data_IF_446975297412
#
_entry.id   IF_446975297412
#
_cell.length_a   1.000
_cell.length_b   1.000
_cell.length_c   1.000
_cell.angle_alpha   90.00
_cell.angle_beta   90.00
_cell.angle_gamma   90.00
#
_symmetry.space_group_name_H-M   'P 1'
#
loop_
_entity.id
_entity.type
_entity.pdbx_description
1 polymer ?
#
# COMPACT_ATOMS: atom_id res chain seq x y z
N UNK A 1 -12.53 -31.39 -6.42
CA UNK A 1 -11.30 -30.43 -7.03
C UNK A 1 -11.98 -28.79 -6.60
N UNK A 2 -11.24 -28.31 -5.58
CA UNK A 2 -12.00 -26.55 -5.52
C UNK A 2 -10.79 -25.63 -5.77
N UNK A 3 -11.03 -24.37 -5.78
CA UNK A 3 -9.96 -23.20 -5.38
C UNK A 3 -9.61 -23.08 -4.43
N UNK A 4 -8.36 -22.02 -4.25
CA UNK A 4 -7.39 -22.00 -2.62
C UNK A 4 -8.88 -21.02 -2.05
N UNK A 5 -9.43 -20.01 -2.10
CA UNK A 5 -10.28 -19.07 -2.25
C UNK A 5 -11.48 -19.93 -1.70
N UNK A 6 -11.55 -21.09 -1.87
CA UNK A 6 -13.22 -21.86 -1.66
C UNK A 6 -12.41 -22.33 0.01
N UNK A 7 -11.49 -23.08 -0.14
CA UNK A 7 -10.76 -24.23 0.47
C UNK A 7 -10.29 -23.09 2.37
N UNK A 8 -10.18 -21.56 2.21
CA UNK A 8 -9.99 -20.92 2.60
C UNK A 8 -10.86 -19.86 3.45
N UNK A 9 -11.91 -19.81 2.98
CA UNK A 9 -13.38 -19.69 3.72
C UNK A 9 -13.78 -20.80 4.42
N UNK A 10 -13.28 -22.05 4.32
CA UNK A 10 -14.29 -23.26 5.34
C UNK A 10 -13.14 -23.18 6.76
N UNK A 11 -14.03 -23.12 7.95
CA UNK A 11 -13.21 -23.16 9.02
C UNK A 11 -13.24 -25.11 9.26
N UNK A 12 -11.41 -25.33 8.79
CA UNK A 12 -11.34 -26.76 9.45
C UNK A 12 -11.42 -27.12 10.40
N UNK A 13 -11.20 -26.60 11.47
CA UNK A 13 -11.08 -27.01 12.61
C UNK A 13 -12.37 -26.81 13.13
N UNK A 14 -13.60 -26.78 12.83
CA UNK A 14 -14.83 -27.32 13.11
C UNK A 14 -15.92 -27.99 12.26
N UNK A 15 -15.03 -28.11 10.71
CA UNK A 15 -15.93 -29.34 10.03
C UNK A 15 -15.64 -30.35 10.02
N UNK A 16 -16.86 -31.11 9.96
CA UNK A 16 -16.77 -32.55 9.88
C UNK A 16 -17.00 -32.57 8.32
N UNK A 17 -15.77 -33.69 8.34
CA UNK A 17 -15.62 -34.44 6.67
C UNK A 17 -16.57 -35.71 6.85
N UNK A 18 -17.43 -35.82 5.37
CA UNK A 18 -18.71 -36.70 5.29
C UNK A 18 -17.21 -37.38 5.13
N UNK A 19 -17.82 -39.47 5.35
CA UNK A 19 -16.98 -40.16 5.23
C UNK A 19 -16.69 -40.87 3.98
N UNK A 20 -17.30 -40.07 3.05
CA UNK A 20 -17.08 -40.50 1.95
C UNK A 20 -16.04 -40.06 0.84
N UNK A 21 -15.01 -38.73 1.39
CA UNK A 21 -14.50 -37.85 1.01
C UNK A 21 -12.82 -38.61 1.13
N UNK A 22 -12.61 -38.54 0.14
CA UNK A 22 -11.03 -39.59 0.75
C UNK A 22 -9.73 -38.42 0.41
N UNK A 23 -9.93 -37.69 -0.18
CA UNK A 23 -8.92 -36.50 -0.37
C UNK A 23 -9.60 -35.06 -1.04
N UNK A 24 -8.95 -33.82 -1.16
CA UNK A 24 -9.19 -32.48 -1.68
C UNK A 24 -7.97 -32.38 -2.71
N UNK A 25 -8.58 -31.96 -3.81
CA UNK A 25 -7.64 -31.62 -5.07
C UNK A 25 -7.96 -29.32 -5.12
N UNK A 26 -6.67 -29.12 -5.08
CA UNK A 26 -6.53 -27.39 -4.79
C UNK A 26 -6.15 -27.35 -6.19
N UNK A 27 -7.27 -25.98 -7.12
CA UNK A 27 -6.14 -25.60 -8.24
C UNK A 27 -6.65 -23.90 -8.66
N UNK A 28 -6.04 -23.38 -8.98
CA UNK A 28 -6.21 -22.17 -9.69
C UNK A 28 -5.43 -21.32 -9.01
N UNK A 29 -4.54 -21.25 -8.21
CA UNK A 29 -3.67 -20.34 -7.59
C UNK A 29 -2.75 -21.28 -6.10
N UNK A 30 -2.17 -20.50 -5.55
CA UNK A 30 -1.70 -20.52 -4.50
C UNK A 30 -2.38 -20.97 -2.99
N UNK A 31 -2.59 -22.34 -2.50
CA UNK A 31 -3.21 -22.45 -1.40
C UNK A 31 -2.44 -22.27 0.13
N UNK A 32 -2.36 -21.38 0.79
CA UNK A 32 -1.70 -21.02 1.79
C UNK A 32 -1.39 -22.25 2.61
N UNK A 33 0.16 -21.97 2.84
CA UNK A 33 0.16 -23.71 3.51
C UNK A 33 -0.40 -23.71 5.25
N UNK A 34 -0.81 -22.24 5.94
CA UNK A 34 -1.66 -22.88 7.44
C UNK A 34 -2.81 -23.56 6.78
N UNK A 35 -3.18 -23.17 5.67
CA UNK A 35 -5.31 -23.75 5.57
C UNK A 35 -4.64 -24.99 4.62
N UNK A 36 -3.68 -25.41 4.00
CA UNK A 36 -3.44 -26.83 3.25
C UNK A 36 -2.63 -27.44 4.63
N UNK A 37 -2.03 -27.24 5.65
CA UNK A 37 -1.72 -28.31 6.93
C UNK A 37 -2.74 -28.03 7.66
N UNK A 38 -4.22 -27.61 7.83
CA UNK A 38 -5.24 -27.50 8.99
C UNK A 38 -5.56 -28.97 7.72
N UNK A 39 -6.26 -28.72 6.21
CA UNK A 39 -6.48 -29.39 6.01
C UNK A 39 -5.98 -30.96 5.89
N UNK A 40 -4.82 -30.83 6.00
CA UNK A 40 -3.82 -32.41 5.86
C UNK A 40 -3.79 -33.13 7.58
N UNK A 41 -4.36 -32.19 8.55
CA UNK A 41 -4.93 -32.76 9.78
C UNK A 41 -5.92 -33.75 9.69
N UNK A 42 -7.09 -33.40 8.55
CA UNK A 42 -8.01 -34.43 8.52
C UNK A 42 -8.19 -35.56 7.06
N UNK A 43 -7.76 -34.51 6.24
CA UNK A 43 -7.51 -35.78 4.90
C UNK A 43 -6.46 -35.09 4.42
N UNK A 44 -6.46 -36.01 2.82
CA UNK A 44 -5.05 -35.76 2.11
C UNK A 44 -5.50 -34.63 1.05
N UNK A 45 -4.62 -33.79 0.80
CA UNK A 45 -4.48 -32.44 -0.08
C UNK A 45 -3.88 -32.62 -1.32
N UNK A 46 -3.84 -32.68 -2.33
CA UNK A 46 -3.05 -32.02 -3.79
C UNK A 46 -2.88 -30.91 -4.10
N UNK A 47 -2.19 -30.33 -4.27
CA UNK A 47 -2.21 -28.99 -5.12
C UNK A 47 -1.86 -29.22 -7.00
N UNK A 48 -2.81 -28.69 -7.77
CA UNK A 48 -2.22 -28.56 -9.10
C UNK A 48 -1.78 -27.62 -9.90
N UNK A 49 -0.88 -27.11 -10.11
CA UNK A 49 -0.63 -26.12 -10.54
C UNK A 49 -0.35 -26.25 -12.45
N UNK A 50 -0.99 -25.39 -13.16
CA UNK A 50 -1.41 -24.99 -13.91
C UNK A 50 -2.26 -23.89 -14.36
N UNK A 51 -2.57 -23.60 -16.13
CA UNK A 51 -3.40 -22.92 -16.21
C UNK A 51 -4.67 -22.95 -17.44
N UNK A 52 -5.42 -22.49 -17.66
CA UNK A 52 -6.68 -22.87 -18.72
C UNK A 52 -5.58 -22.74 -19.86
N UNK A 53 -4.64 -22.20 -20.50
CA UNK A 53 -3.54 -22.20 -21.75
C UNK A 53 -2.93 -23.85 -21.44
N UNK A 54 -2.30 -23.87 -21.03
CA UNK A 54 -1.26 -25.01 -20.71
C UNK A 54 -1.82 -26.62 -19.94
N UNK A 55 -2.94 -26.86 -19.35
CA UNK A 55 -3.72 -27.47 -18.52
C UNK A 55 -2.51 -27.80 -17.30
N UNK A 56 -2.74 -29.15 -16.74
CA UNK A 56 -2.19 -29.00 -15.47
C UNK A 56 -0.51 -29.50 -15.95
N UNK A 57 -0.06 -28.39 -14.97
CA UNK A 57 1.82 -28.81 -15.85
C UNK A 57 2.50 -29.53 -14.49
N UNK A 58 2.46 -29.20 -13.06
CA UNK A 58 2.60 -30.15 -12.19
C UNK A 58 1.52 -30.27 -11.06
N UNK A 59 2.25 -31.05 -9.57
CA UNK A 59 1.15 -31.53 -8.60
C UNK A 59 2.05 -31.70 -7.30
N UNK A 60 2.16 -31.58 -6.49
CA UNK A 60 2.46 -31.50 -5.08
C UNK A 60 1.34 -31.85 -4.11
N UNK A 61 1.87 -32.64 -3.01
CA UNK A 61 1.03 -33.18 -2.31
C UNK A 61 1.21 -32.34 -0.35
N UNK A 62 2.23 -31.69 -0.50
CA UNK A 62 2.98 -31.07 0.96
C UNK A 62 3.44 -29.97 -0.04
N UNK A 63 4.33 -29.13 1.13
CA UNK A 63 5.06 -27.62 0.51
C UNK A 63 6.31 -28.11 -0.20
N UNK A 64 6.47 -29.46 -0.44
CA UNK A 64 7.78 -29.54 -0.71
C UNK A 64 7.64 -28.81 -2.54
N UNK A 65 8.52 -29.79 -3.53
CA UNK A 65 8.55 -29.75 -4.69
C UNK A 65 7.73 -30.20 -5.56
N UNK A 66 7.32 -28.86 -6.20
CA UNK A 66 6.44 -29.01 -7.43
C UNK A 66 7.17 -30.80 -8.24
N UNK A 67 6.06 -31.99 -8.61
CA UNK A 67 6.48 -33.01 -9.40
C UNK A 67 5.66 -32.87 -10.91
N UNK A 68 6.13 -32.73 -11.66
CA UNK A 68 5.83 -32.49 -13.28
C UNK A 68 4.85 -34.04 -13.12
N UNK A 69 3.81 -33.51 -14.68
CA UNK A 69 3.08 -34.83 -14.55
C UNK A 69 3.49 -35.69 -15.79
N UNK A 70 3.31 -36.87 -15.92
CA UNK A 70 3.51 -38.39 -16.41
C UNK A 70 3.56 -37.81 -18.17
N UNK A 71 4.47 -38.16 -18.92
CA UNK A 71 4.09 -37.32 -20.48
C UNK A 71 4.64 -35.91 -20.38
N UNK A 72 4.98 -35.08 -19.89
CA UNK A 72 5.16 -33.91 -19.80
C UNK A 72 6.80 -33.62 -19.87
N UNK A 73 7.59 -32.40 -20.54
CA UNK A 73 8.62 -32.31 -20.50
C UNK A 73 8.73 -31.14 -19.65
N UNK A 74 9.07 -30.52 -19.07
CA UNK A 74 9.20 -29.08 -18.60
C UNK A 74 10.75 -28.63 -19.07
N UNK A 75 11.36 -27.14 -19.00
CA UNK A 75 12.37 -26.54 -18.94
C UNK A 75 12.45 -25.13 -18.78
N UNK A 76 13.28 -24.27 -18.79
CA UNK A 76 13.39 -22.91 -18.50
C UNK A 76 13.85 -22.37 -20.25
N UNK A 77 13.18 -21.04 -20.36
CA UNK A 77 14.12 -20.43 -21.40
C UNK A 77 15.09 -19.44 -20.98
N UNK A 78 15.80 -18.92 -21.17
CA UNK A 78 17.12 -17.43 -21.21
C UNK A 78 16.93 -17.05 -19.95
N UNK A 79 15.04 -16.53 -19.24
CA UNK A 79 15.24 -15.66 -18.13
C UNK A 79 14.30 -16.60 -17.16
N UNK A 80 15.05 -17.92 -17.13
CA UNK A 80 14.27 -18.78 -16.14
C UNK A 80 12.77 -18.97 -16.46
N UNK A 81 12.14 -18.36 -17.16
CA UNK A 81 10.72 -18.56 -17.09
C UNK A 81 10.49 -20.31 -17.86
N UNK A 82 9.29 -21.01 -16.94
CA UNK A 82 8.89 -22.08 -17.45
C UNK A 82 8.22 -22.01 -18.62
N UNK A 83 8.80 -23.32 -19.63
CA UNK A 83 8.24 -24.04 -20.14
C UNK A 83 7.28 -25.35 -20.26
N UNK A 84 6.60 -25.87 -21.24
CA UNK A 84 6.24 -27.49 -21.08
C UNK A 84 5.67 -27.57 -22.45
N UNK A 85 5.69 -28.70 -22.31
CA UNK A 85 5.79 -29.57 -23.84
C UNK A 85 4.69 -30.66 -23.00
N UNK A 86 3.41 -30.88 -23.44
CA UNK A 86 3.32 -32.23 -23.16
C UNK A 86 2.24 -32.74 -24.10
N UNK A 87 1.51 -33.98 -24.00
CA UNK A 87 0.49 -34.72 -24.98
C UNK A 87 -0.42 -34.55 -24.86
N UNK A 88 -1.25 -33.57 -24.41
CA UNK A 88 -2.55 -32.50 -24.50
C UNK A 88 -2.31 -31.11 -24.84
N UNK A 89 -0.98 -30.70 -25.33
CA UNK A 89 -0.87 -29.55 -25.79
C UNK A 89 -0.55 -29.76 -27.41
N UNK A 90 -0.93 -29.29 -28.39
CA UNK A 90 -0.87 -29.00 -29.74
C UNK A 90 0.64 -28.75 -29.97
N UNK A 91 1.71 -27.90 -28.82
CA UNK A 91 2.88 -27.44 -29.37
C UNK A 91 3.42 -26.80 -28.04
N UNK A 92 4.75 -26.64 -27.42
CA UNK A 92 5.48 -25.73 -26.26
C UNK A 92 4.59 -24.64 -25.78
N UNK A 93 4.56 -24.99 -25.05
CA UNK A 93 3.92 -23.47 -24.60
C UNK A 93 4.73 -22.97 -23.18
N UNK A 94 5.27 -21.39 -23.50
CA UNK A 94 5.97 -21.00 -22.69
C UNK A 94 4.85 -19.99 -21.11
N UNK A 95 5.27 -20.54 -20.53
CA UNK A 95 4.44 -19.84 -19.52
C UNK A 95 5.28 -17.86 -18.77
N UNK A 96 4.59 -17.35 -17.97
CA UNK A 96 5.41 -15.95 -17.38
C UNK A 96 5.92 -16.67 -15.65
N UNK A 97 5.99 -17.83 -15.44
CA UNK A 97 6.76 -18.06 -14.07
C UNK A 97 7.89 -18.37 -13.71
N UNK A 98 8.63 -18.07 -13.01
CA UNK A 98 9.81 -18.26 -12.63
C UNK A 98 9.68 -19.20 -12.09
N UNK A 99 11.00 -20.72 -12.50
CA UNK A 99 11.13 -21.11 -11.71
C UNK A 99 12.25 -21.92 -11.05
N UNK A 100 12.93 -22.87 -10.49
CA UNK A 100 13.96 -23.04 -10.25
C UNK A 100 14.20 -24.98 -10.00
N UNK A 101 14.45 -25.35 -10.43
CA UNK A 101 15.24 -26.82 -11.20
C UNK A 101 15.78 -27.59 -10.11
N UNK A 102 15.55 -28.36 -9.75
CA UNK A 102 16.56 -29.87 -9.51
C UNK A 102 16.17 -30.79 -9.58
N UNK A 103 16.79 -32.30 -9.37
CA UNK A 103 17.05 -33.47 -9.78
C UNK A 103 15.57 -34.09 -9.21
N UNK A 104 14.85 -33.64 -8.13
CA UNK A 104 13.73 -34.10 -7.17
C UNK A 104 12.35 -33.22 -7.58
N UNK A 105 12.28 -32.10 -8.84
CA UNK A 105 11.49 -31.55 -9.19
C UNK A 105 11.79 -30.16 -9.02
N UNK A 106 10.80 -28.71 -9.19
CA UNK A 106 11.06 -27.27 -9.30
C UNK A 106 10.51 -26.66 -8.10
N UNK A 107 10.54 -25.52 -7.88
CA UNK A 107 10.06 -24.71 -6.82
C UNK A 107 9.68 -23.76 -7.62
N UNK A 108 8.46 -23.27 -7.78
CA UNK A 108 7.59 -22.20 -8.15
C UNK A 108 8.14 -21.11 -7.36
N UNK A 109 8.80 -19.67 -8.09
CA UNK A 109 9.27 -18.43 -7.58
C UNK A 109 8.46 -17.56 -7.27
N UNK A 110 7.51 -17.75 -8.64
CA UNK A 110 6.42 -16.84 -8.47
C UNK A 110 6.60 -16.11 -10.66
N UNK A 111 5.74 -15.22 -10.65
CA UNK A 111 5.57 -14.63 -11.96
C UNK A 111 6.80 -13.66 -12.30
N UNK A 112 7.39 -13.77 -13.51
CA UNK A 112 8.68 -13.38 -14.16
C UNK A 112 8.36 -11.67 -13.72
N UNK A 113 7.11 -11.16 -13.62
CA UNK A 113 6.94 -9.40 -13.24
C UNK A 113 7.15 -9.34 -11.99
N UNK A 114 7.44 -10.08 -10.91
CA UNK A 114 7.45 -10.04 -9.53
C UNK A 114 8.84 -10.74 -8.87
N UNK A 115 9.35 -10.88 -9.79
CA UNK A 115 10.74 -11.61 -9.49
C UNK A 115 11.91 -10.65 -9.88
N UNK A 116 12.79 -10.15 -9.16
CA UNK A 116 13.80 -9.46 -9.41
C UNK A 116 15.37 -10.11 -8.88
N UNK A 117 16.28 -10.02 -9.71
CA UNK A 117 17.39 -10.04 -8.68
C UNK A 117 18.62 -9.09 -8.80
N UNK A 118 18.78 -9.57 -7.16
CA UNK A 118 19.66 -8.38 -5.96
C UNK A 118 20.38 -9.79 -5.84
N UNK A 119 21.98 -9.01 -6.08
CA UNK A 119 23.24 -10.08 -5.86
C UNK A 119 23.01 -11.35 -6.06
N UNK A 120 22.67 -11.10 -7.40
CA UNK A 120 22.99 -12.41 -8.28
C UNK A 120 22.04 -13.66 -7.81
N UNK A 121 20.46 -13.14 -6.44
CA UNK A 121 19.61 -14.12 -6.56
C UNK A 121 18.38 -13.53 -6.89
N UNK A 122 17.71 -14.54 -7.41
CA UNK A 122 16.62 -14.10 -7.83
C UNK A 122 15.76 -14.19 -6.43
N UNK A 123 14.82 -13.15 -6.31
CA UNK A 123 14.09 -13.00 -5.08
C UNK A 123 12.38 -12.57 -5.31
N UNK A 124 11.57 -12.72 -4.73
CA UNK A 124 10.06 -13.42 -5.05
C UNK A 124 9.61 -11.69 -4.17
N UNK A 125 9.31 -11.05 -4.68
CA UNK A 125 8.68 -9.53 -3.86
C UNK A 125 7.38 -10.48 -3.12
N UNK A 126 6.13 -10.77 -3.72
CA UNK A 126 5.50 -11.29 -3.31
C UNK A 126 5.62 -12.01 -2.06
N UNK A 127 6.98 -13.18 -2.06
CA UNK A 127 6.96 -13.64 -0.60
C UNK A 127 7.87 -12.95 0.60
N UNK A 128 8.03 -11.50 0.17
CA UNK A 128 8.33 -10.96 0.93
C UNK A 128 7.38 -9.65 1.55
N UNK A 129 6.48 -9.67 0.52
CA UNK A 129 5.19 -9.08 0.63
C UNK A 129 4.18 -9.58 1.83
N UNK A 130 4.14 -11.46 1.45
CA UNK A 130 3.88 -12.32 2.49
C UNK A 130 3.95 -12.12 3.99
N UNK A 131 5.20 -11.92 4.28
CA UNK A 131 6.21 -11.71 5.45
C UNK A 131 5.83 -10.60 5.97
N UNK A 132 5.63 -9.16 5.29
CA UNK A 132 5.15 -7.93 6.03
C UNK A 132 3.47 -8.18 6.36
N UNK A 133 3.22 -8.70 6.14
CA UNK A 133 1.68 -8.77 5.86
C UNK A 133 0.84 -9.58 7.34
N UNK A 134 1.90 -10.61 7.36
CA UNK A 134 1.70 -11.37 8.51
C UNK A 134 1.76 -10.97 9.82
N UNK A 135 2.54 -9.12 9.89
CA UNK A 135 2.59 -8.25 11.26
C UNK A 135 1.34 -7.82 11.39
N UNK A 136 1.15 -7.20 12.85
CA UNK A 136 0.09 -6.28 13.11
C UNK A 136 -0.38 -5.43 12.67
N UNK A 137 0.70 -4.58 12.05
CA UNK A 137 1.25 -3.17 11.62
C UNK A 137 0.57 -3.00 10.19
N UNK A 138 0.87 -4.26 9.29
CA UNK A 138 0.27 -3.46 7.94
C UNK A 138 -0.76 -4.73 7.28
N UNK A 139 -1.68 -3.77 6.30
CA UNK A 139 -3.04 -4.14 6.07
C UNK A 139 -2.70 -4.83 4.58
N UNK A 140 -2.25 -3.92 3.79
CA UNK A 140 -1.54 -3.97 2.64
C UNK A 140 0.02 -4.01 2.13
N UNK A 141 0.14 -4.74 1.16
CA UNK A 141 2.08 -3.60 0.73
C UNK A 141 2.33 -4.51 -0.63
N UNK A 142 2.82 -3.68 -1.34
CA UNK A 142 3.35 -3.43 -2.38
C UNK A 142 5.04 -3.24 -2.47
N UNK A 143 5.71 -4.42 -3.24
CA UNK A 143 7.10 -3.81 -3.42
C UNK A 143 7.79 -4.21 -5.14
N UNK A 144 8.61 -2.86 -5.41
CA UNK A 144 9.35 -3.38 -6.32
C UNK A 144 10.54 -2.64 -6.37
N UNK A 145 11.32 -2.71 -7.45
CA UNK A 145 13.06 -2.12 -7.66
C UNK A 145 12.63 -0.57 -7.20
N UNK A 146 12.88 0.54 -6.80
CA UNK A 146 12.91 1.37 -6.47
C UNK A 146 13.95 1.81 -8.71
N UNK A 147 13.11 3.07 -9.31
CA UNK A 147 13.14 3.13 -10.67
C UNK A 147 14.60 4.06 -10.88
N UNK A 148 14.93 4.88 -10.01
CA UNK A 148 16.16 4.99 -9.96
C UNK A 148 17.67 4.66 -8.97
N UNK A 149 17.37 4.06 -8.23
CA UNK A 149 18.06 3.22 -7.02
C UNK A 149 17.65 1.67 -7.23
N UNK A 150 18.97 1.01 -7.39
CA UNK A 150 18.56 -0.21 -7.29
C UNK A 150 18.48 -1.46 -6.57
N UNK A 151 17.76 -1.21 -5.53
CA UNK A 151 17.38 -1.43 -4.32
C UNK A 151 15.45 -1.09 -4.06
N UNK A 152 15.23 -2.45 -3.07
CA UNK A 152 13.64 -2.39 -3.24
C UNK A 152 13.40 -1.22 -2.36
N UNK A 153 12.19 -0.72 -3.21
CA UNK A 153 11.02 -0.19 -2.48
C UNK A 153 9.77 -0.54 -1.99
N UNK A 154 9.55 -0.31 -0.79
CA UNK A 154 7.97 -0.80 0.16
C UNK A 154 6.99 0.19 0.18
N UNK A 155 5.81 0.22 -0.55
CA UNK A 155 4.89 0.90 -0.23
C UNK A 155 3.88 0.16 0.88
N UNK A 156 3.56 0.36 1.82
CA UNK A 156 2.86 -0.19 3.18
C UNK A 156 1.53 0.73 3.45
N UNK A 157 0.58 -0.20 2.92
CA UNK A 157 -0.77 0.48 3.80
C UNK A 157 -0.87 -0.22 5.18
N UNK A 158 -1.24 1.00 5.98
CA UNK A 158 -1.01 0.48 7.68
C UNK A 158 -2.49 -0.10 8.04
N UNK A 159 -2.67 -0.52 9.20
CA UNK A 159 -3.73 -1.28 9.84
C UNK A 159 -3.75 -0.05 11.10
N UNK A 160 -4.99 -0.15 11.51
CA UNK A 160 -5.01 0.94 13.23
C UNK A 160 -3.87 1.03 13.71
N UNK A 161 -3.26 -0.08 14.51
CA UNK A 161 -2.16 -0.57 15.02
C UNK A 161 -0.99 0.23 14.45
N UNK A 162 -0.57 -0.48 12.88
CA UNK A 162 0.21 0.40 12.54
C UNK A 162 0.46 2.01 12.85
N UNK A 163 -0.90 2.69 12.71
CA UNK A 163 -0.89 3.87 12.64
C UNK A 163 -0.83 4.44 14.17
N UNK A 164 -0.93 3.76 15.12
CA UNK A 164 -0.95 3.94 16.62
C UNK A 164 0.36 4.54 16.65
N UNK A 165 1.01 2.83 16.39
CA UNK A 165 2.89 2.86 16.35
C UNK A 165 3.30 4.37 15.61
N UNK A 166 3.15 4.30 14.67
CA UNK A 166 3.46 5.65 14.00
C UNK A 166 2.97 6.69 14.40
N UNK A 167 2.16 7.04 15.00
CA UNK A 167 1.57 8.22 16.11
C UNK A 167 2.20 8.27 17.45
N UNK A 168 3.05 7.27 17.95
CA UNK A 168 3.69 7.26 19.64
C UNK A 168 5.27 7.45 19.19
N UNK A 169 5.63 6.30 18.17
CA UNK A 169 7.52 6.40 18.49
C UNK A 169 7.73 6.84 16.88
N UNK A 170 6.81 7.56 15.66
CA UNK A 170 7.24 7.45 14.89
C UNK A 170 8.05 6.83 13.96
N UNK A 171 7.62 7.85 12.70
CA UNK A 171 8.61 6.70 11.72
C UNK A 171 9.28 5.70 11.49
N UNK A 172 11.12 6.66 11.96
CA UNK A 172 12.09 5.28 12.19
C UNK A 172 11.57 3.82 13.30
N UNK A 173 10.82 4.23 13.97
CA UNK A 173 10.41 2.94 14.48
C UNK A 173 9.61 2.15 13.91
N UNK A 174 8.91 2.35 13.43
CA UNK A 174 7.73 1.69 12.82
C UNK A 174 8.78 0.78 11.22
N UNK A 175 9.81 1.89 11.23
CA UNK A 175 10.58 0.76 9.60
C UNK A 175 11.37 0.16 10.89
N UNK A 176 12.15 0.20 11.24
CA UNK A 176 12.65 -0.68 12.15
C UNK A 176 12.22 -1.80 12.89
N UNK A 177 10.67 -1.64 12.93
CA UNK A 177 9.79 -2.92 13.46
C UNK A 177 9.66 -3.47 12.43
N UNK A 178 9.39 -3.25 11.51
CA UNK A 178 9.30 -4.08 9.99
C UNK A 178 10.43 -4.43 9.35
N UNK A 179 11.08 -3.79 9.52
CA UNK A 179 12.64 -4.48 8.80
C UNK A 179 13.59 -5.70 10.03
N UNK A 180 13.01 -5.41 11.30
CA UNK A 180 13.22 -6.81 12.26
C UNK A 180 12.69 -7.82 11.90
N UNK A 181 11.91 -7.60 11.78
CA UNK A 181 10.88 -8.62 10.69
C UNK A 181 11.26 -9.65 9.88
N UNK A 182 11.33 -8.81 8.76
CA UNK A 182 12.29 -9.05 7.76
C UNK A 182 13.12 -9.93 7.48
N UNK A 183 14.48 -9.38 8.54
CA UNK A 183 15.78 -10.26 8.79
C UNK A 183 16.01 -11.59 9.02
N UNK A 184 14.85 -12.35 9.52
CA UNK A 184 15.09 -13.41 9.98
C UNK A 184 14.74 -14.14 9.34
N UNK A 185 13.82 -13.76 7.85
CA UNK A 185 13.60 -14.94 6.54
C UNK A 185 13.52 -14.33 5.22
N UNK A 186 14.35 -12.66 5.30
CA UNK A 186 15.28 -12.34 4.20
C UNK A 186 16.65 -11.98 4.07
N UNK A 187 16.84 -12.46 3.20
CA UNK A 187 18.33 -11.76 3.17
C UNK A 187 18.64 -10.11 2.81
N UNK A 188 19.52 -10.00 3.19
CA UNK A 188 19.67 -8.39 3.62
C UNK A 188 19.59 -7.77 2.36
N UNK A 189 20.26 -8.04 1.48
CA UNK A 189 20.09 -7.22 -0.32
C UNK A 189 18.78 -6.91 -0.30
N UNK A 190 18.21 -8.04 -0.24
CA UNK A 190 16.52 -8.14 -0.15
C UNK A 190 15.45 -7.31 0.75
N UNK A 191 16.23 -6.53 1.66
CA UNK A 191 15.10 -5.81 2.39
C UNK A 191 15.31 -4.73 2.11
N UNK A 192 13.84 -3.83 1.83
CA UNK A 192 13.29 -2.51 1.71
C UNK A 192 13.98 -1.51 1.83
N UNK A 193 14.33 -0.44 0.81
CA UNK A 193 15.27 0.57 1.77
C UNK A 193 14.46 1.85 1.74
N UNK A 194 13.82 1.94 0.48
CA UNK A 194 13.01 3.16 0.42
C UNK A 194 11.54 2.87 1.14
N UNK A 195 10.44 3.56 1.71
CA UNK A 195 9.68 3.26 2.76
C UNK A 195 8.91 4.20 1.94
N UNK A 196 7.65 3.98 1.98
CA UNK A 196 5.99 4.69 1.95
C UNK A 196 4.98 4.37 2.62
N UNK A 197 4.54 4.86 3.57
CA UNK A 197 2.97 4.68 4.33
C UNK A 197 2.01 5.29 3.57
N UNK A 198 0.95 4.86 4.28
CA UNK A 198 -0.73 4.81 3.49
C UNK A 198 -1.48 4.33 4.56
N UNK A 199 -3.06 4.70 4.55
CA UNK A 199 -3.86 3.85 5.62
C UNK A 199 -4.22 3.00 4.67
N UNK A 200 -4.65 3.48 2.71
CA UNK A 200 -4.95 3.05 1.96
C UNK A 200 -3.82 2.40 0.71
N UNK A 201 -3.61 1.43 -0.01
CA UNK A 201 -3.19 1.47 -1.03
C UNK A 201 -4.00 1.83 -2.08
N UNK A 202 -3.55 2.17 -3.15
CA UNK A 202 -4.26 2.71 -4.58
C UNK A 202 -4.41 1.80 -5.78
N UNK A 203 -4.80 0.70 -4.99
CA UNK A 203 -5.22 -0.66 -5.60
C UNK A 203 -6.89 -0.54 -6.59
N UNK A 204 -6.24 -1.02 -7.94
CA UNK A 204 -7.76 -0.69 -9.13
C UNK A 204 -8.83 -1.57 -8.19
N UNK A 205 -9.64 -2.15 -9.28
CA UNK A 205 -11.05 -2.45 -9.48
C UNK A 205 -10.24 -4.49 -9.39
N UNK A 206 -9.23 -4.32 -10.27
CA UNK A 206 -8.16 -5.79 -10.32
C UNK A 206 -7.14 -6.27 -9.27
N UNK A 207 -7.26 -5.22 -8.16
CA UNK A 207 -6.22 -5.42 -7.16
C UNK A 207 -4.79 -4.74 -7.25
N UNK A 208 -4.68 -4.30 -8.14
CA UNK A 208 -3.31 -4.09 -9.19
C UNK A 208 -3.06 -2.66 -8.73
N UNK A 209 -1.58 -2.09 -8.31
CA UNK A 209 -1.03 -1.11 -8.56
C UNK A 209 -0.15 -0.43 -9.40
N UNK A 210 -0.64 0.52 -9.89
CA UNK A 210 0.08 1.06 -11.51
C UNK A 210 1.37 1.24 -10.65
N UNK A 211 2.51 0.94 -11.85
CA UNK A 211 3.85 1.30 -11.86
C UNK A 211 4.22 2.59 -12.05
N UNK A 212 3.12 3.20 -12.85
CA UNK A 212 3.09 4.79 -12.47
C UNK A 212 3.22 5.54 -11.23
N UNK A 213 2.03 5.34 -10.66
CA UNK A 213 1.66 5.54 -8.94
C UNK A 213 2.79 5.01 -8.17
N UNK A 214 3.35 4.21 -8.27
CA UNK A 214 4.83 3.63 -7.43
C UNK A 214 5.81 4.24 -8.02
N UNK A 215 5.97 5.06 -9.52
CA UNK A 215 7.29 5.43 -8.79
C UNK A 215 6.81 6.86 -9.07
N UNK A 216 5.56 7.70 -9.01
CA UNK A 216 5.24 8.61 -8.48
C UNK A 216 5.71 8.78 -6.76
N UNK A 217 4.76 8.02 -6.50
CA UNK A 217 4.79 8.49 -4.65
C UNK A 217 6.16 8.00 -4.36
N UNK A 218 7.35 7.68 -4.68
CA UNK A 218 9.10 7.59 -4.23
C UNK A 218 9.92 8.91 -5.07
N UNK A 219 8.98 9.39 -6.00
CA UNK A 219 9.64 10.55 -6.39
C UNK A 219 9.27 11.78 -5.88
N UNK A 220 8.01 11.96 -5.52
CA UNK A 220 7.27 13.37 -4.99
C UNK A 220 7.56 13.30 -3.51
N UNK A 221 7.71 14.79 -2.83
CA UNK A 221 7.41 14.86 -1.55
C UNK A 221 6.14 15.25 -1.48
N UNK A 222 5.04 14.63 -0.51
CA UNK A 222 4.22 14.89 -0.15
C UNK A 222 4.37 16.36 0.93
N UNK A 223 3.26 17.19 0.79
CA UNK A 223 3.85 18.77 1.30
C UNK A 223 2.36 19.01 1.19
N UNK A 224 1.22 18.67 1.31
CA UNK A 224 -0.16 19.21 0.85
C UNK A 224 -1.13 18.11 1.87
N UNK A 225 -1.67 18.56 2.29
CA UNK A 225 -3.26 17.33 3.08
C UNK A 225 -3.73 16.87 1.74
N UNK A 226 -4.85 15.99 1.86
CA UNK A 226 -5.73 15.35 1.03
C UNK A 226 -7.03 15.64 1.14
N UNK A 227 -7.38 16.79 0.10
CA UNK A 227 -8.18 17.41 0.66
C UNK A 227 -9.70 17.26 -0.42
N UNK A 228 -10.72 17.04 0.42
CA UNK A 228 -12.12 16.70 -0.44
C UNK A 228 -12.49 18.12 -0.79
N UNK A 229 -13.61 18.25 -1.85
CA UNK A 229 -14.32 18.70 -2.52
C UNK A 229 -14.74 19.76 -1.63
N UNK A 230 -14.81 21.02 -1.68
CA UNK A 230 -15.45 21.65 -0.68
C UNK A 230 -17.11 22.44 -0.73
N UNK A 231 -17.41 22.86 0.05
CA UNK A 231 -19.04 23.22 0.12
C UNK A 231 -18.78 24.95 0.53
N UNK A 232 -19.14 25.63 -0.18
CA UNK A 232 -19.61 27.20 0.02
C UNK A 232 -20.30 27.69 -0.56
N UNK A 233 -20.40 28.94 0.34
CA UNK A 233 -21.49 29.69 -0.20
C UNK A 233 -20.53 31.21 -0.24
N UNK A 234 -21.13 31.99 -0.29
CA UNK A 234 -20.70 33.77 -0.80
C UNK A 234 -19.59 33.78 0.33
N UNK A 235 -20.10 33.79 1.68
CA UNK A 235 -19.05 34.19 2.84
C UNK A 235 -18.62 32.91 3.49
N UNK A 236 -19.10 31.66 3.32
CA UNK A 236 -18.75 30.51 4.21
C UNK A 236 -17.91 29.24 3.39
N UNK A 237 -17.13 28.64 3.76
CA UNK A 237 -16.46 27.90 3.04
C UNK A 237 -15.81 26.83 4.19
N UNK A 238 -16.20 25.39 3.49
CA UNK A 238 -16.09 24.42 4.54
C UNK A 238 -15.48 23.26 3.51
N UNK A 239 -14.13 22.38 3.95
CA UNK A 239 -13.50 21.50 3.55
C UNK A 239 -12.63 20.57 4.16
N UNK A 240 -12.91 19.17 4.05
CA UNK A 240 -12.45 18.13 4.28
C UNK A 240 -11.07 17.89 4.03
N UNK A 241 -10.38 17.83 4.40
CA UNK A 241 -9.25 17.20 4.49
C UNK A 241 -8.53 16.00 5.09
N UNK A 242 -7.54 15.23 5.27
CA UNK A 242 -6.77 14.41 5.58
C UNK A 242 -5.32 14.50 5.67
N UNK A 243 -4.59 14.03 6.94
CA UNK A 243 -3.44 14.62 6.94
C UNK A 243 -2.68 13.06 6.63
N UNK A 244 -1.46 13.33 5.68
CA UNK A 244 -1.01 11.69 4.78
C UNK A 244 0.20 11.69 5.28
N UNK A 245 -0.33 10.22 5.75
CA UNK A 245 1.09 9.08 6.65
C UNK A 245 2.87 9.70 5.76
N UNK A 246 2.96 10.06 4.84
CA UNK A 246 4.19 10.59 3.77
C UNK A 246 4.49 11.81 4.03
N UNK A 247 3.41 12.49 4.52
CA UNK A 247 3.44 14.31 4.87
C UNK A 247 4.99 14.21 5.33
N UNK A 248 5.72 15.33 4.41
CA UNK A 248 7.80 15.36 4.64
C UNK A 248 7.67 15.89 5.90
N UNK A 249 6.59 16.87 6.36
CA UNK A 249 7.11 18.00 7.72
C UNK A 249 7.09 16.70 9.34
N UNK A 250 6.42 15.73 8.86
CA UNK A 250 6.12 14.43 9.67
C UNK A 250 7.79 13.64 9.92
N UNK A 251 8.62 14.00 9.46
CA UNK A 251 9.95 13.34 9.39
C UNK A 251 10.85 13.76 10.09
N UNK A 252 10.95 15.53 9.60
CA UNK A 252 11.91 16.29 10.16
C UNK A 252 11.89 16.52 11.72
N UNK A 253 10.58 16.75 11.96
CA UNK A 253 10.09 18.19 12.88
C UNK A 253 10.07 17.48 14.70
N UNK A 254 9.81 16.25 14.25
CA UNK A 254 8.99 15.49 15.27
C UNK A 254 9.09 13.88 15.35
N UNK A 255 10.36 13.45 14.88
CA UNK A 255 10.48 12.31 15.03
C UNK A 255 10.41 11.31 15.81
N UNK A 256 9.76 11.61 16.92
CA UNK A 256 9.47 10.59 18.30
C UNK A 256 7.59 10.59 18.25
N UNK A 257 7.11 11.71 18.20
CA UNK A 257 5.98 12.29 17.78
C UNK A 257 5.46 13.28 16.90
N UNK A 258 5.02 12.57 15.72
CA UNK A 258 5.07 13.06 14.66
C UNK A 258 3.44 13.70 14.29
N UNK A 259 3.35 15.33 14.03
CA UNK A 259 2.52 16.02 13.60
C UNK A 259 2.82 17.05 12.72
N UNK A 260 1.10 17.87 12.26
CA UNK A 260 2.12 18.68 11.45
C UNK A 260 1.94 20.10 11.87
N UNK A 261 3.12 21.19 11.62
CA UNK A 261 3.72 22.22 12.58
C UNK A 261 2.75 22.87 12.24
N UNK A 262 2.30 23.77 13.14
CA UNK A 262 1.51 25.21 12.99
C UNK A 262 1.55 25.76 12.33
N UNK A 263 2.67 26.32 11.41
CA UNK A 263 3.34 26.65 10.05
C UNK A 263 2.40 26.72 8.80
N UNK A 264 2.89 25.11 8.79
CA UNK A 264 1.84 24.66 7.93
C UNK A 264 0.70 24.03 7.92
N UNK A 265 0.16 24.05 8.92
CA UNK A 265 -1.60 24.35 9.48
C UNK A 265 -1.89 25.61 8.55
N UNK A 266 -1.58 26.87 8.96
CA UNK A 266 -1.57 28.02 8.76
C UNK A 266 -1.22 28.38 6.92
N UNK A 267 -0.41 28.04 6.39
CA UNK A 267 -0.40 27.75 4.99
C UNK A 267 -1.12 27.13 3.89
N UNK A 268 -1.67 25.91 4.82
CA UNK A 268 -2.81 25.12 4.32
C UNK A 268 -4.00 26.10 4.28
N UNK A 269 -4.23 26.79 5.52
CA UNK A 269 -5.40 27.81 5.70
C UNK A 269 -5.33 28.62 4.81
N UNK A 270 -4.32 29.48 4.17
CA UNK A 270 -4.08 30.61 3.43
C UNK A 270 -4.30 30.05 1.99
N UNK A 271 -3.87 28.47 1.61
CA UNK A 271 -3.63 28.16 0.29
C UNK A 271 -5.54 27.91 0.16
N UNK A 272 -6.28 27.32 1.24
CA UNK A 272 -7.81 27.29 0.84
C UNK A 272 -8.58 28.26 1.08
N UNK A 273 -8.15 29.24 1.30
CA UNK A 273 -8.87 30.37 1.94
C UNK A 273 -8.77 31.45 0.40
N UNK A 274 -7.64 31.03 -0.71
CA UNK A 274 -6.98 32.12 -1.81
C UNK A 274 -7.82 30.76 -3.01
N UNK A 275 -8.28 29.93 -2.44
CA UNK A 275 -9.56 29.27 -3.35
C UNK A 275 -10.87 29.68 -3.43
N UNK A 276 -10.90 29.35 -1.69
CA UNK A 276 -12.35 30.29 -1.61
C UNK A 276 -12.56 31.42 -2.18
N UNK A 277 -11.52 32.61 -2.14
CA UNK A 277 -11.76 33.98 -2.59
C UNK A 277 -11.14 33.59 -3.71
N UNK A 278 -10.86 33.50 -4.32
CA UNK A 278 -10.53 33.15 -6.16
C UNK A 278 -9.10 34.27 -6.29
N UNK A 279 -8.91 34.24 -5.16
CA UNK A 279 -7.49 35.48 -5.40
C UNK A 279 -6.38 35.29 -4.61
N UNK A 280 -5.10 35.39 -4.98
CA UNK A 280 -4.04 35.25 -4.16
C UNK A 280 -3.75 36.53 -2.55
N UNK A 281 -3.88 35.24 -1.64
CA UNK A 281 -4.13 35.87 -0.73
C UNK A 281 -2.62 36.43 0.30
N UNK A 282 -2.22 37.37 0.11
CA UNK A 282 -1.95 38.24 1.52
C UNK A 282 -1.63 38.34 2.66
N UNK A 283 -1.76 37.56 3.63
CA UNK A 283 -1.88 37.51 5.16
C UNK A 283 -0.77 38.01 5.79
N UNK A 284 -1.33 39.67 6.12
CA UNK A 284 -0.84 40.44 6.94
C UNK A 284 -0.37 40.00 8.54
N UNK A 285 -0.81 39.58 9.40
CA UNK A 285 -1.29 38.87 10.33
C UNK A 285 -2.05 38.06 10.86
N UNK A 286 -2.01 37.08 12.22
CA UNK A 286 -3.23 36.52 12.20
C UNK A 286 -3.33 37.14 14.16
N UNK A 287 -4.82 37.56 14.29
CA UNK A 287 -5.37 37.66 15.31
C UNK A 287 -6.15 36.22 15.85
N UNK A 288 -6.17 36.63 17.64
CA UNK A 288 -7.10 35.30 18.11
C UNK A 288 -6.50 34.12 18.38
N UNK A 289 -5.18 33.85 17.31
CA UNK A 289 -4.64 32.23 16.76
C UNK A 289 -4.19 31.75 18.31
N UNK A 290 -4.79 30.74 18.16
CA UNK A 290 -4.92 29.33 19.02
C UNK A 290 -4.78 28.34 18.62
N UNK A 291 -3.38 27.18 18.78
CA UNK A 291 -3.62 25.69 18.63
C UNK A 291 -4.16 25.35 20.03
N UNK A 292 -4.30 23.98 20.14
CA UNK A 292 -5.67 23.61 21.23
C UNK A 292 -4.89 21.99 20.73
N UNK A 293 -5.39 21.35 19.87
CA UNK A 293 -5.11 19.81 19.34
C UNK A 293 -4.10 19.59 18.55
N UNK A 294 -3.15 19.04 18.75
CA UNK A 294 -2.26 18.63 17.81
C UNK A 294 -2.73 18.06 16.67
N UNK A 295 -2.50 18.11 15.24
CA UNK A 295 -3.37 17.58 14.14
C UNK A 295 -2.41 16.70 13.52
N UNK A 296 -2.63 15.15 13.87
CA UNK A 296 -1.16 14.33 13.77
C UNK A 296 -1.63 13.08 12.28
N UNK A 297 -0.52 12.03 11.84
CA UNK A 297 -0.70 11.61 10.60
C UNK A 297 -1.87 10.96 10.75
N UNK A 298 -2.38 10.80 9.30
CA UNK A 298 -4.12 9.94 9.28
C UNK A 298 -5.11 10.91 10.05
N UNK A 299 -5.18 12.06 10.58
CA UNK A 299 -6.08 12.25 11.27
C UNK A 299 -7.13 13.00 10.20
N UNK A 300 -8.48 12.92 9.99
CA UNK A 300 -9.42 13.58 9.08
C UNK A 300 -9.68 14.79 9.79
N UNK A 301 -9.81 16.03 9.51
CA UNK A 301 -10.24 17.10 9.74
C UNK A 301 -11.58 18.10 8.95
N UNK A 302 -12.08 19.24 9.18
CA UNK A 302 -12.69 19.88 8.90
C UNK A 302 -12.30 21.24 9.09
N UNK A 303 -12.04 22.36 7.81
CA UNK A 303 -11.45 23.00 7.75
C UNK A 303 -12.76 24.39 7.39
N UNK A 304 -13.32 24.65 8.21
CA UNK A 304 -13.88 25.94 8.06
C UNK A 304 -13.43 27.56 8.07
N UNK A 305 -14.15 28.28 6.98
CA UNK A 305 -13.82 29.51 6.57
C UNK A 305 -15.04 30.51 6.83
N UNK A 306 -14.89 31.59 7.48
CA UNK A 306 -15.90 32.67 6.80
C UNK A 306 -15.28 34.05 6.75
N UNK A 307 -15.58 34.74 5.85
CA UNK A 307 -15.05 36.07 5.13
C UNK A 307 -16.02 36.87 5.60
N UNK A 308 -15.52 37.88 6.12
CA UNK A 308 -15.88 39.69 6.23
C UNK A 308 -15.88 40.39 5.37
N UNK A 309 -15.94 40.72 4.18
CA UNK A 309 -15.47 41.75 3.63
C UNK A 309 -15.10 43.11 3.65
N UNK A 310 -16.19 43.37 4.58
CA UNK A 310 -16.13 44.80 5.17
C UNK A 310 -14.98 45.24 6.27
N UNK A 311 -14.36 44.25 7.02
CA UNK A 311 -13.37 44.14 7.50
C UNK A 311 -11.83 43.34 7.23
N UNK A 312 -12.13 43.21 6.15
CA UNK A 312 -10.59 42.39 5.50
C UNK A 312 -10.28 41.13 6.28
N UNK A 313 -11.32 40.21 7.35
CA UNK A 313 -11.22 39.27 8.04
C UNK A 313 -11.51 38.33 7.52
N UNK A 314 -10.94 37.29 7.55
CA UNK A 314 -11.12 35.58 7.50
C UNK A 314 -10.98 35.10 8.45
N UNK A 315 -11.86 34.73 9.23
CA UNK A 315 -11.84 33.37 10.48
C UNK A 315 -12.10 32.34 10.14
N UNK A 316 -10.85 31.27 10.52
CA UNK A 316 -10.50 29.91 10.11
C UNK A 316 -10.53 29.14 11.60
N UNK A 317 -11.52 28.16 11.47
CA UNK A 317 -11.56 26.65 12.35
C UNK A 317 -11.14 25.71 11.74
N UNK A 318 -9.94 24.93 12.19
CA UNK A 318 -9.73 23.54 12.13
C UNK A 318 -10.09 22.86 12.91
N UNK A 319 -10.84 21.72 12.83
CA UNK A 319 -10.95 20.63 13.89
C UNK A 319 -11.07 19.25 13.76
N UNK A 320 -10.95 18.23 14.37
CA UNK A 320 -10.91 16.80 14.54
C UNK A 320 -11.71 16.05 15.18
N UNK A 321 -12.63 15.38 14.68
CA UNK A 321 -13.82 14.67 15.38
C UNK A 321 -14.28 15.76 16.11
N UNK A 322 -14.67 16.95 16.20
CA UNK A 322 -15.48 17.92 16.61
C UNK A 322 -14.47 18.98 17.57
N UNK A 323 -13.13 18.35 17.89
CA UNK A 323 -12.39 18.93 18.70
C UNK A 323 -11.51 19.82 17.99
N UNK A 324 -11.16 21.18 18.33
CA UNK A 324 -10.30 22.52 18.16
C UNK A 324 -8.86 22.16 17.70
N UNK A 325 -8.76 22.15 16.84
CA UNK A 325 -7.02 21.73 16.46
C UNK A 325 -5.89 23.49 16.24
N UNK A 326 -6.71 24.01 15.26
CA UNK A 326 -6.44 25.34 15.04
C UNK A 326 -7.25 26.43 14.74
N UNK A 327 -7.57 27.41 15.16
CA UNK A 327 -8.38 28.68 15.15
C UNK A 327 -8.04 29.99 15.42
N UNK A 328 -8.59 30.78 14.14
CA UNK A 328 -8.37 32.85 14.41
C UNK A 328 -8.85 33.21 13.79
N UNK A 329 -8.21 34.35 13.56
CA UNK A 329 -8.64 35.18 12.75
C UNK A 329 -7.71 35.55 11.50
N UNK A 330 -7.25 35.66 9.96
CA UNK A 330 -6.27 35.79 9.26
C UNK A 330 -7.00 37.57 8.96
N UNK A 331 -6.05 38.76 8.87
CA UNK A 331 -6.14 40.03 8.32
C UNK A 331 -5.56 39.77 7.20
N UNK A 332 -5.93 40.09 6.32
CA UNK A 332 -5.95 40.31 4.20
C UNK A 332 -5.65 41.49 3.73
N UNK A 333 -4.39 41.77 3.38
CA UNK A 333 -4.20 42.83 2.39
C UNK A 333 -5.62 42.38 0.60
N UNK A 334 -6.01 42.96 0.71
CA UNK A 334 -6.58 42.93 -0.94
C UNK A 334 -5.83 43.61 -1.43
N UNK A 335 -5.10 43.42 -2.73
CA UNK A 335 -4.69 44.45 -3.51
C UNK A 335 -5.69 44.31 -4.45
N UNK A 336 -6.61 45.87 -4.85
CA UNK A 336 -6.90 46.15 -5.77
C UNK A 336 -6.46 45.76 -7.52
N UNK A 337 -7.51 44.66 -7.89
CA UNK A 337 -7.22 44.45 -8.92
C UNK A 337 -7.33 45.85 -10.15
N UNK A 338 -6.12 46.36 -10.47
CA UNK A 338 -6.49 47.56 -11.04
C UNK A 338 -6.56 46.71 -12.31
N UNK A 339 -8.22 47.31 -12.41
CA UNK A 339 -8.89 47.30 -14.27
C UNK A 339 -7.45 47.90 -15.26
N UNK A 340 -7.28 47.34 -16.09
CA UNK A 340 -6.65 47.57 -17.43
C UNK A 340 -7.74 48.20 -17.92
N UNK A 341 -8.20 49.32 -17.86
CA UNK A 341 -8.92 50.43 -18.64
C UNK A 341 -7.70 50.35 -19.89
N UNK A 342 -7.40 49.20 -20.60
CA UNK A 342 -7.10 49.95 -21.95
C UNK A 342 -7.84 50.84 -23.06
N UNK A 343 -7.92 52.20 -22.85
CA UNK A 343 -8.01 53.40 -23.83
C UNK A 343 -7.67 53.49 -25.46
#
# INVERSE_FOLDING_TARGET
MSSPAMLGNIDWTQTILPTNVSGFISSGGVLPESIAEEIRQQSVVSEIYGSTETGPIAIRSDNSLWQKLPDSLLGCNKNDELWIEAGWLSQREQTADVVEFSSAGFRLLGRADRIVKLADKRISLAAIENILLQTEWVEDCYLACHHEKSRLAAWIGLTEKGIELFREQGRRALISQLRRHLINNVELPAIPRFWRFTDKLPRNSQSKISKVEFHQIFSDSCKDAKWANPQQTDNEYSVTGKVPLDLVYLADHFDRFPLVPGVIELQWICEQASQFLQTNIDCRYFEKLKFQKFLRPNDEFLLQLKWNEKLHKLHFSLKTASEPCCSGIAVLNLKSSNVEDHH
#
